data_IF_308292896409
#
_entry.id   IF_308292896409
#
_cell.length_a   1.000
_cell.length_b   1.000
_cell.length_c   1.000
_cell.angle_alpha   90.00
_cell.angle_beta   90.00
_cell.angle_gamma   90.00
#
_symmetry.space_group_name_H-M   'P 1'
#
loop_
_entity.id
_entity.type
_entity.pdbx_description
1 polymer ?
#
# COMPACT_ATOMS: atom_id res chain seq x y z
N UNK A 1 -7.53 11.78 6.23
CA UNK A 1 -6.52 10.96 6.85
C UNK A 1 -5.59 10.93 5.60
N UNK A 2 -4.43 11.86 5.30
CA UNK A 2 -3.73 11.22 3.81
C UNK A 2 -2.57 10.04 4.33
N UNK A 3 -2.36 9.30 3.38
CA UNK A 3 -1.30 7.78 3.43
C UNK A 3 -0.13 8.45 1.79
N UNK A 4 0.90 7.75 2.33
CA UNK A 4 1.57 7.42 1.39
C UNK A 4 2.50 6.47 1.69
N UNK A 5 3.14 6.05 0.39
CA UNK A 5 4.25 4.84 0.80
C UNK A 5 4.75 4.18 -0.58
N UNK A 6 4.67 2.90 -0.51
CA UNK A 6 5.06 2.24 -1.57
C UNK A 6 5.22 1.11 -1.68
N UNK A 7 4.83 -0.18 -2.41
CA UNK A 7 4.29 -1.73 -2.06
C UNK A 7 4.63 -2.22 -3.54
N UNK A 8 6.08 -3.43 -3.16
CA UNK A 8 5.93 -3.89 -4.58
C UNK A 8 5.52 -5.84 -3.99
N UNK A 9 5.61 -6.61 -5.24
CA UNK A 9 5.28 -7.76 -5.39
C UNK A 9 6.28 -8.32 -5.63
N UNK A 10 7.27 -9.82 -5.28
CA UNK A 10 8.15 -9.74 -5.79
C UNK A 10 8.13 -10.83 -7.20
N UNK A 11 7.01 -11.41 -6.91
CA UNK A 11 5.81 -11.84 -8.00
C UNK A 11 5.63 -11.34 -9.55
N UNK A 12 5.48 -10.28 -9.34
CA UNK A 12 4.63 -8.96 -10.58
C UNK A 12 5.57 -8.08 -10.77
N UNK A 13 5.77 -7.40 -11.58
CA UNK A 13 6.06 -5.98 -12.20
C UNK A 13 4.95 -5.16 -12.64
N UNK A 14 3.49 -5.31 -12.11
CA UNK A 14 2.41 -4.92 -12.34
C UNK A 14 2.55 -4.21 -10.75
N UNK A 15 1.97 -3.01 -10.99
CA UNK A 15 1.66 -2.25 -9.25
C UNK A 15 0.15 -3.68 -8.89
N UNK A 16 0.77 -3.25 -7.40
CA UNK A 16 -0.33 -3.91 -6.83
C UNK A 16 -1.53 -3.68 -5.42
N UNK A 17 -2.39 -4.26 -5.84
CA UNK A 17 -3.38 -3.02 -4.47
C UNK A 17 -2.82 -3.22 -2.92
N UNK A 18 -2.85 -2.20 -2.38
CA UNK A 18 -2.56 -1.95 -0.67
C UNK A 18 -3.85 -1.94 -0.23
N UNK A 19 -4.26 -2.46 0.54
CA UNK A 19 -5.59 -2.47 1.72
C UNK A 19 -5.52 -1.72 2.96
N UNK A 20 -6.05 -0.66 3.29
CA UNK A 20 -6.03 -0.29 4.20
C UNK A 20 -7.57 -0.14 5.20
N UNK A 21 -6.92 -0.83 6.35
CA UNK A 21 -8.05 -1.01 7.72
C UNK A 21 -8.34 0.13 7.81
N UNK A 22 -9.45 0.81 8.36
CA UNK A 22 -9.72 1.71 9.49
C UNK A 22 -10.75 1.37 10.24
N UNK A 23 -10.21 0.99 11.42
CA UNK A 23 -11.20 0.33 12.66
C UNK A 23 -11.71 -0.91 12.08
N UNK A 24 -10.99 -1.62 11.17
CA UNK A 24 -11.72 -2.70 10.83
C UNK A 24 -12.54 -2.72 8.87
N UNK A 25 -12.79 -1.44 9.06
CA UNK A 25 -13.35 -1.23 7.30
C UNK A 25 -12.22 -0.77 6.26
N UNK A 26 -12.51 -1.69 4.97
CA UNK A 26 -11.49 -1.93 4.72
C UNK A 26 -11.57 -0.78 3.08
N UNK A 27 -10.38 -0.88 2.74
CA UNK A 27 -10.51 0.15 1.34
C UNK A 27 -8.84 -0.07 0.84
N UNK A 28 -9.26 -0.02 -0.55
CA UNK A 28 -8.19 -0.51 -1.26
C UNK A 28 -7.84 0.46 -2.35
N UNK A 29 -6.23 0.71 -2.30
CA UNK A 29 -5.90 1.54 -3.47
C UNK A 29 -4.71 0.72 -4.28
N UNK A 30 -4.52 0.90 -5.43
CA UNK A 30 -3.43 0.90 -6.47
C UNK A 30 -2.14 1.93 -6.21
N UNK A 31 -1.44 0.76 -5.67
CA UNK A 31 0.31 1.13 -5.88
C UNK A 31 0.77 1.73 -7.25
N UNK A 32 -0.15 2.64 -8.37
CA UNK A 32 0.53 2.64 -9.26
C UNK A 32 1.26 4.11 -9.40
N UNK A 33 1.59 4.64 -8.50
CA UNK A 33 2.58 6.10 -8.72
C UNK A 33 3.84 5.66 -9.03
N UNK A 34 4.26 6.83 -9.61
CA UNK A 34 5.64 6.43 -9.97
C UNK A 34 6.58 6.98 -8.90
N UNK A 35 7.48 5.91 -8.64
CA UNK A 35 8.88 5.99 -7.51
C UNK A 35 9.88 5.50 -8.22
N UNK A 36 10.63 6.40 -8.80
CA UNK A 36 11.94 5.95 -9.11
C UNK A 36 12.80 5.42 -8.79
N UNK A 37 13.02 5.92 -7.41
CA UNK A 37 13.56 5.95 -6.15
C UNK A 37 13.75 4.29 -5.76
N UNK A 38 11.96 3.77 -5.62
CA UNK A 38 11.74 1.87 -5.45
C UNK A 38 12.81 1.29 -6.79
N UNK A 39 12.26 2.28 -7.84
CA UNK A 39 13.20 1.30 -9.13
C UNK A 39 14.42 0.95 -8.78
N UNK A 40 15.20 2.34 -8.36
CA UNK A 40 16.21 1.75 -8.63
C UNK A 40 16.96 0.75 -7.33
N UNK A 41 15.97 0.87 -6.10
CA UNK A 41 16.68 -0.25 -5.38
C UNK A 41 16.03 -1.70 -5.76
N UNK A 42 15.16 -1.69 -6.40
CA UNK A 42 14.63 -3.17 -6.80
C UNK A 42 14.67 -3.51 -8.76
N UNK A 43 15.28 -3.13 -9.04
CA UNK A 43 15.70 -3.59 -10.86
C UNK A 43 14.88 -4.02 -11.18
N UNK A 44 14.03 -4.19 -12.10
CA UNK A 44 12.92 -5.03 -13.17
C UNK A 44 12.22 -5.00 -12.69
N UNK A 45 11.00 -4.59 -11.31
CA UNK A 45 9.64 -4.47 -10.92
C UNK A 45 9.12 -3.01 -11.65
N UNK A 46 10.09 -2.03 -12.21
CA UNK A 46 9.33 -0.63 -12.70
C UNK A 46 9.02 0.50 -11.55
N UNK A 47 8.94 1.20 -12.13
CA UNK A 47 8.43 2.71 -11.28
C UNK A 47 7.43 2.87 -10.59
N UNK A 48 6.21 2.21 -10.93
CA UNK A 48 4.54 2.25 -10.60
C UNK A 48 4.74 1.79 -9.32
N UNK A 49 4.80 2.03 -8.29
CA UNK A 49 4.90 0.88 -7.18
C UNK A 49 4.79 1.84 -5.72
N UNK A 50 4.19 3.06 -6.25
CA UNK A 50 4.07 4.17 -5.21
C UNK A 50 2.45 4.41 -4.64
N UNK A 51 2.15 4.72 -3.81
CA UNK A 51 0.57 5.17 -3.63
C UNK A 51 0.64 6.36 -2.22
N UNK A 52 -0.48 7.21 -2.60
CA UNK A 52 -0.83 8.55 -2.13
C UNK A 52 -2.27 8.48 -2.09
N UNK A 53 -2.85 8.33 -1.23
CA UNK A 53 -4.18 8.50 -0.94
C UNK A 53 -4.87 8.76 0.50
N UNK A 54 -6.26 9.73 -0.23
CA UNK A 54 -7.03 10.47 0.89
C UNK A 54 -7.83 8.89 1.32
N UNK A 55 -7.83 9.26 2.81
CA UNK A 55 -8.59 7.58 3.12
C UNK A 55 -9.50 8.57 4.30
N UNK A 56 -10.66 8.04 3.92
CA UNK A 56 -12.18 9.20 4.80
C UNK A 56 -11.82 8.48 5.92
N UNK A 57 -11.40 9.04 7.24
CA UNK A 57 -11.83 9.06 8.74
C UNK A 57 -12.56 9.78 9.74
N UNK A 58 -13.36 9.56 10.35
CA UNK A 58 -14.31 10.49 11.07
C UNK A 58 -13.58 11.36 12.16
N UNK A 59 -13.96 11.77 13.21
CA UNK A 59 -13.36 12.73 14.01
C UNK A 59 -12.91 11.05 15.00
N UNK A 60 -11.80 11.46 15.82
CA UNK A 60 -11.73 10.75 16.86
C UNK A 60 -10.33 10.02 16.83
N UNK A 61 -10.07 9.19 17.64
CA UNK A 61 -8.54 8.26 17.43
C UNK A 61 -8.89 6.96 16.38
N UNK A 62 -8.01 6.67 15.68
CA UNK A 62 -8.57 6.01 14.65
C UNK A 62 -7.13 4.85 14.40
N UNK A 63 -7.55 3.79 14.48
CA UNK A 63 -5.82 2.79 13.95
C UNK A 63 -6.46 2.21 12.32
N UNK A 64 -5.24 2.35 11.68
CA UNK A 64 -5.14 2.70 10.75
C UNK A 64 -3.91 1.22 10.18
N UNK A 65 -3.82 0.21 9.80
CA UNK A 65 -3.53 -0.95 8.98
C UNK A 65 -3.35 -0.98 7.47
N UNK A 66 -2.24 -0.89 6.72
CA UNK A 66 -1.90 -1.38 5.43
C UNK A 66 -1.32 -2.35 5.37
N UNK A 67 -2.04 -2.82 4.44
CA UNK A 67 -1.60 -4.41 3.92
C UNK A 67 -0.91 -4.76 2.34
N UNK A 68 -0.11 -4.81 1.71
CA UNK A 68 0.43 -5.11 0.06
C UNK A 68 -0.44 -6.51 -0.20
N UNK A 69 -1.03 -6.54 -0.98
CA UNK A 69 -1.89 -8.09 -1.31
C UNK A 69 -1.03 -8.16 -2.49
N UNK A 70 -0.93 -9.46 -2.23
CA UNK A 70 -0.18 -10.64 -3.03
C UNK A 70 -1.45 -10.66 -4.34
N UNK A 71 -0.15 -10.81 -5.25
CA UNK A 71 -0.99 -10.80 -6.64
C UNK A 71 -1.15 -12.38 -7.05
N UNK A 72 -0.20 -13.42 -5.97
CA UNK A 72 0.20 -14.36 -6.68
C UNK A 72 -0.24 -15.24 -4.83
N UNK A 73 -0.02 -16.80 -5.27
CA UNK A 73 -0.35 -18.06 -3.93
C UNK A 73 0.89 -17.11 -2.75
N UNK A 74 -0.03 -16.96 -2.15
CA UNK A 74 0.44 -16.52 -0.38
C UNK A 74 -0.29 -15.73 0.46
N UNK A 75 0.39 -14.90 1.24
CA UNK A 75 -0.10 -14.05 2.83
C UNK A 75 0.01 -12.75 2.12
N UNK A 76 -1.39 -12.02 2.32
CA UNK A 76 -0.84 -10.79 2.30
C UNK A 76 0.30 -10.11 3.31
N UNK A 77 0.94 -9.12 2.98
CA UNK A 77 1.86 -8.46 3.77
C UNK A 77 1.57 -7.29 4.64
N UNK A 78 1.82 -7.18 5.77
CA UNK A 78 1.74 -6.18 6.99
C UNK A 78 2.17 -5.36 6.88
N UNK A 79 1.90 -4.01 5.92
CA UNK A 79 3.38 -2.79 5.76
C UNK A 79 3.87 -2.00 7.36
N UNK A 80 2.37 -1.54 8.22
CA UNK A 80 2.43 -0.87 9.25
C UNK A 80 1.24 -1.11 9.57
N UNK A 81 0.81 -0.67 10.89
CA UNK A 81 -0.49 -0.11 11.95
C UNK A 81 -0.18 0.87 12.21
N UNK A 82 -1.04 2.04 12.32
CA UNK A 82 -0.64 3.70 13.07
C UNK A 82 -1.74 4.25 13.76
N UNK A 83 -2.02 4.48 14.79
CA UNK A 83 -3.02 5.27 15.40
C UNK A 83 -2.96 6.93 14.99
N UNK A 84 -3.93 7.40 14.83
CA UNK A 84 -3.88 9.08 15.04
C UNK A 84 -5.17 9.33 15.34
#
# INVERSE_FOLDING_TARGET
>A
MQVSGWAIDPDTSSPIAVHFYIDGVGVAKTADQSRPDVAAAYPGSGDKHGFSAMIPAGSGSHLVCAYAINDAVGNNTLLACRSF
#
